data_IF_887843271269
#
_entry.id   IF_887843271269
#
_cell.length_a   1.000
_cell.length_b   1.000
_cell.length_c   1.000
_cell.angle_alpha   90.00
_cell.angle_beta   90.00
_cell.angle_gamma   90.00
#
_symmetry.space_group_name_H-M   'P 1'
#
loop_
_entity.id
_entity.type
_entity.pdbx_description
1 polymer ?
#
# COMPACT_ATOMS: atom_id res chain seq x y z
N UNK A 1 -3.72 26.39 62.44
CA UNK A 1 -4.88 27.04 61.46
C UNK A 1 -4.73 25.96 59.95
N UNK A 2 -5.34 25.37 60.67
CA UNK A 2 -7.24 24.76 59.84
C UNK A 2 -7.29 25.10 58.23
N UNK A 3 -7.67 24.45 57.84
CA UNK A 3 -8.58 24.13 56.79
C UNK A 3 -8.89 24.78 55.82
N UNK A 4 -7.93 24.47 54.69
CA UNK A 4 -8.43 25.71 53.23
C UNK A 4 -7.85 24.88 52.01
N UNK A 5 -6.73 23.57 52.04
CA UNK A 5 -5.71 22.93 51.02
C UNK A 5 -6.75 21.98 50.08
N UNK A 6 -8.30 21.93 50.74
CA UNK A 6 -8.49 20.06 50.34
C UNK A 6 -9.82 20.80 49.23
N UNK A 7 -9.68 21.49 48.36
CA UNK A 7 -11.11 21.79 47.33
C UNK A 7 -10.01 22.44 46.13
N UNK A 8 -9.12 22.07 45.30
CA UNK A 8 -8.61 22.32 44.47
C UNK A 8 -8.10 21.31 43.45
N UNK A 9 -8.64 19.92 43.44
CA UNK A 9 -8.40 18.82 42.82
C UNK A 9 -9.24 17.63 41.87
N UNK A 10 -10.47 19.10 41.82
CA UNK A 10 -11.85 18.27 41.48
C UNK A 10 -12.28 19.29 39.76
N UNK A 11 -11.15 19.98 38.88
CA UNK A 11 -11.17 20.15 37.75
C UNK A 11 -9.85 19.35 36.84
N UNK A 12 -10.39 18.32 37.07
CA UNK A 12 -9.46 17.25 35.84
C UNK A 12 -10.45 17.71 34.62
N UNK A 13 -9.93 18.78 33.72
CA UNK A 13 -10.89 18.61 32.21
C UNK A 13 -10.56 17.39 31.76
N UNK A 14 -11.39 16.81 31.29
CA UNK A 14 -11.56 15.38 30.31
C UNK A 14 -11.32 16.06 29.08
N UNK A 15 -9.72 16.28 29.00
CA UNK A 15 -8.62 16.49 27.77
C UNK A 15 -9.05 14.80 27.26
N UNK A 16 -10.37 15.18 26.26
CA UNK A 16 -10.38 13.87 25.37
C UNK A 16 -8.87 13.87 25.06
N UNK A 17 -8.11 12.98 24.95
CA UNK A 17 -6.89 12.58 24.60
C UNK A 17 -7.66 11.60 23.59
N UNK A 18 -7.49 12.40 22.23
CA UNK A 18 -7.97 12.22 21.01
C UNK A 18 -6.26 11.50 20.87
N UNK A 19 -6.51 9.93 21.06
CA UNK A 19 -5.33 9.46 19.97
C UNK A 19 -5.26 9.50 19.02
N UNK A 20 -3.99 10.08 18.43
CA UNK A 20 -4.30 10.48 16.53
C UNK A 20 -4.72 8.88 15.97
N UNK A 21 -5.76 9.30 15.53
CA UNK A 21 -6.40 8.30 14.76
C UNK A 21 -6.10 8.36 13.10
N UNK A 22 -5.41 7.74 12.76
CA UNK A 22 -5.13 7.66 11.40
C UNK A 22 -6.26 8.19 10.13
N UNK A 23 -5.70 8.89 9.84
CA UNK A 23 -6.75 9.86 8.94
C UNK A 23 -7.64 9.04 7.77
N UNK A 24 -8.90 9.28 7.93
CA UNK A 24 -10.07 8.23 7.51
C UNK A 24 -10.46 9.46 7.06
N UNK A 25 -10.40 9.33 4.90
CA UNK A 25 -11.21 10.19 4.19
C UNK A 25 -12.91 10.26 4.26
N UNK A 26 -13.11 11.22 4.11
CA UNK A 26 -14.75 11.17 4.15
C UNK A 26 -15.34 11.39 3.25
N UNK A 27 -16.42 11.27 3.00
CA UNK A 27 -17.21 11.42 1.51
C UNK A 27 -16.91 13.00 0.62
N UNK A 28 -16.98 13.84 1.45
CA UNK A 28 -16.68 15.02 0.82
C UNK A 28 -15.52 15.18 0.66
N UNK A 29 -14.32 14.47 1.54
CA UNK A 29 -12.78 14.50 0.52
C UNK A 29 -12.88 14.00 -0.66
N UNK A 30 -13.43 12.36 -0.54
CA UNK A 30 -13.69 11.92 -2.09
C UNK A 30 -14.65 12.17 -3.02
N UNK A 31 -15.54 13.07 -2.89
CA UNK A 31 -16.24 14.29 -4.08
C UNK A 31 -15.04 14.72 -4.42
N UNK A 32 -14.63 15.39 -3.11
CA UNK A 32 -13.66 16.64 -3.99
C UNK A 32 -12.43 16.30 -4.73
N UNK A 33 -11.66 14.46 -4.87
CA UNK A 33 -10.78 14.62 -5.09
C UNK A 33 -10.84 14.74 -6.52
N UNK A 34 -12.29 13.54 -7.13
CA UNK A 34 -12.62 13.37 -8.78
C UNK A 34 -12.93 14.54 -9.23
N UNK A 35 -12.79 16.49 -8.58
CA UNK A 35 -12.24 17.65 -9.05
C UNK A 35 -11.14 18.11 -9.10
N UNK A 36 -10.17 17.44 -8.23
CA UNK A 36 -8.79 17.89 -8.62
C UNK A 36 -7.83 17.94 -10.04
N UNK A 37 -6.57 18.29 -10.02
CA UNK A 37 -5.83 18.06 -11.16
C UNK A 37 -4.81 17.23 -10.04
N UNK A 38 -4.37 15.77 -10.93
CA UNK A 38 -3.53 15.42 -9.92
C UNK A 38 -2.08 15.71 -10.20
N UNK A 39 -1.03 16.15 -9.49
CA UNK A 39 0.44 16.07 -9.28
C UNK A 39 1.12 14.99 -9.28
N UNK A 40 1.66 14.39 -10.40
CA UNK A 40 2.66 13.23 -10.10
C UNK A 40 3.94 13.30 -9.89
N UNK A 41 4.03 13.49 -8.30
CA UNK A 41 5.71 14.22 -8.01
C UNK A 41 6.80 13.08 -8.25
N UNK A 42 7.78 13.50 -9.11
CA UNK A 42 8.85 13.22 -9.15
C UNK A 42 10.03 13.26 -8.35
N UNK A 43 10.51 11.90 -8.02
CA UNK A 43 12.04 12.45 -7.65
C UNK A 43 13.19 13.16 -8.34
N UNK A 44 14.30 13.93 -7.19
CA UNK A 44 15.07 14.67 -7.97
C UNK A 44 15.76 14.12 -8.91
N UNK A 45 16.57 12.82 -9.07
CA UNK A 45 16.92 11.90 -9.72
C UNK A 45 16.26 11.66 -10.86
N UNK A 46 16.31 12.04 -11.66
CA UNK A 46 15.77 11.98 -13.26
C UNK A 46 15.81 10.46 -13.53
N UNK A 47 16.43 9.80 -13.06
CA UNK A 47 16.88 8.41 -14.38
C UNK A 47 16.70 7.35 -13.14
N UNK A 48 16.00 7.56 -12.12
CA UNK A 48 15.19 6.64 -10.94
C UNK A 48 14.70 6.07 -11.63
N UNK A 49 14.40 4.57 -11.10
CA UNK A 49 13.46 3.63 -12.00
C UNK A 49 12.14 3.93 -11.55
N UNK A 50 11.98 4.61 -9.92
CA UNK A 50 10.63 5.20 -9.35
C UNK A 50 9.81 6.37 -11.03
N UNK A 51 11.01 6.91 -11.44
CA UNK A 51 10.80 8.37 -11.90
C UNK A 51 10.32 7.93 -13.76
N UNK A 52 10.82 6.42 -13.97
CA UNK A 52 10.83 6.02 -15.48
C UNK A 52 9.19 5.46 -14.76
N UNK A 53 9.32 4.31 -13.84
CA UNK A 53 7.96 3.47 -13.96
C UNK A 53 6.75 3.54 -14.04
N UNK A 54 6.90 5.03 -13.04
CA UNK A 54 5.71 6.23 -12.41
C UNK A 54 5.26 7.07 -13.80
N UNK A 55 6.02 7.55 -14.38
CA UNK A 55 5.33 8.19 -15.63
C UNK A 55 5.15 6.99 -16.54
N UNK A 56 5.80 5.91 -16.95
CA UNK A 56 4.84 4.74 -17.82
C UNK A 56 3.72 4.77 -17.23
N UNK A 57 3.55 4.23 -15.97
CA UNK A 57 2.10 3.84 -15.07
C UNK A 57 1.12 5.13 -15.30
N UNK A 58 1.36 5.80 -15.36
CA UNK A 58 0.81 7.04 -15.30
C UNK A 58 -0.04 7.33 -16.23
N UNK A 59 0.79 7.70 -17.31
CA UNK A 59 0.42 7.69 -18.86
C UNK A 59 -0.03 6.74 -19.33
N UNK A 60 -0.33 5.54 -19.29
CA UNK A 60 -0.93 4.52 -19.47
C UNK A 60 -2.47 4.21 -18.63
N UNK A 61 -1.92 4.29 -17.36
CA UNK A 61 -3.35 3.49 -16.46
C UNK A 61 -4.24 4.45 -15.63
N UNK A 62 -3.91 5.86 -15.80
CA UNK A 62 -4.41 7.09 -14.65
C UNK A 62 -5.42 7.53 -15.71
N UNK A 63 -6.82 7.53 -14.59
CA UNK A 63 -8.29 7.91 -15.78
C UNK A 63 -8.99 8.46 -14.69
N UNK A 64 -8.85 8.57 -13.39
CA UNK A 64 -9.90 9.23 -12.43
C UNK A 64 -9.84 10.82 -12.76
N UNK A 65 -8.57 11.29 -12.77
CA UNK A 65 -8.61 12.93 -13.18
C UNK A 65 -7.52 13.42 -13.89
N UNK A 66 -7.83 14.89 -14.06
CA UNK A 66 -6.59 15.39 -15.10
C UNK A 66 -4.99 15.59 -13.97
N UNK A 67 -3.65 15.08 -15.01
CA UNK A 67 -2.84 15.01 -14.01
C UNK A 67 -1.79 15.74 -14.78
N UNK A 68 -0.49 16.40 -14.01
CA UNK A 68 0.26 17.02 -14.51
C UNK A 68 1.76 16.33 -13.47
N UNK A 69 2.81 15.99 -14.22
CA UNK A 69 4.02 15.71 -13.58
C UNK A 69 4.86 16.77 -13.33
N UNK A 70 5.12 16.73 -12.01
CA UNK A 70 5.63 17.47 -11.38
C UNK A 70 7.67 17.62 -11.01
N UNK A 71 8.26 18.11 -10.09
CA UNK A 71 9.44 18.64 -9.50
C UNK A 71 9.30 18.22 -8.01
N UNK A 72 9.58 17.57 -7.02
CA UNK A 72 9.44 17.76 -5.63
C UNK A 72 9.84 19.39 -5.36
N UNK A 73 10.40 19.95 -6.11
CA UNK A 73 10.77 21.46 -5.71
C UNK A 73 9.27 22.43 -5.94
N UNK A 74 8.79 22.16 -6.82
CA UNK A 74 7.32 22.51 -7.22
C UNK A 74 6.39 22.41 -6.07
N UNK A 75 6.75 20.82 -5.24
CA UNK A 75 5.53 20.43 -4.31
C UNK A 75 4.95 21.66 -3.23
N UNK A 76 6.47 22.07 -2.89
CA UNK A 76 5.88 22.96 -1.64
C UNK A 76 4.66 23.75 -1.69
N UNK A 77 5.10 24.72 -3.43
CA UNK A 77 4.18 25.63 -3.59
C UNK A 77 2.69 25.09 -4.03
N UNK A 78 2.45 23.98 -4.96
CA UNK A 78 1.22 23.28 -5.71
C UNK A 78 0.72 22.78 -4.23
N UNK A 79 1.08 21.90 -3.41
CA UNK A 79 0.27 21.76 -2.13
C UNK A 79 -0.75 22.35 -1.43
N UNK A 80 -0.43 23.69 -1.60
CA UNK A 80 -1.26 24.69 -1.10
C UNK A 80 -2.80 24.97 -2.01
N UNK A 81 -3.10 24.66 -3.26
CA UNK A 81 -4.02 24.61 -3.80
C UNK A 81 -4.91 23.71 -3.15
N UNK A 82 -6.00 24.22 -3.16
CA UNK A 82 -7.11 23.05 -2.13
C UNK A 82 -7.53 22.48 -3.33
N UNK A 83 -7.79 22.92 -4.74
CA UNK A 83 -8.55 21.74 -6.37
C UNK A 83 -6.61 21.11 -6.44
N UNK A 84 -6.64 20.45 -6.21
CA UNK A 84 -4.82 20.03 -6.63
C UNK A 84 -4.97 18.82 -5.76
N UNK A 85 -4.72 17.28 -6.08
CA UNK A 85 -4.10 15.73 -5.49
C UNK A 85 -3.18 15.77 -5.67
N UNK A 86 -2.32 14.75 -4.85
CA UNK A 86 -1.08 14.65 -5.46
C UNK A 86 -0.56 13.04 -5.22
N UNK A 87 -0.15 12.68 -6.12
CA UNK A 87 0.47 11.53 -6.27
C UNK A 87 1.89 11.13 -6.07
N UNK A 88 2.71 10.66 -4.85
CA UNK A 88 3.92 10.85 -4.23
C UNK A 88 4.57 9.31 -3.66
N UNK A 89 5.58 9.12 -3.45
CA UNK A 89 6.05 8.47 -2.58
C UNK A 89 6.71 8.76 -1.35
N UNK A 90 6.47 8.47 0.12
CA UNK A 90 7.01 8.77 1.16
C UNK A 90 7.26 8.04 2.23
N UNK A 91 8.41 8.29 2.75
CA UNK A 91 9.08 7.52 4.38
C UNK A 91 8.31 7.46 4.91
N UNK A 92 7.16 6.52 5.23
CA UNK A 92 6.22 6.15 6.76
C UNK A 92 7.09 5.38 7.87
N UNK A 93 7.20 6.28 9.20
CA UNK A 93 7.48 5.04 9.89
C UNK A 93 6.19 5.17 11.07
N UNK A 94 5.78 3.65 11.51
CA UNK A 94 5.18 3.73 12.60
C UNK A 94 5.24 3.83 13.77
N UNK A 95 4.68 5.26 14.49
CA UNK A 95 5.79 5.75 16.28
C UNK A 95 5.10 4.60 16.96
N UNK A 96 4.16 3.35 17.14
CA UNK A 96 3.63 2.94 17.59
C UNK A 96 4.47 1.72 17.68
N UNK A 97 5.46 1.36 16.26
CA UNK A 97 6.28 0.39 16.34
C UNK A 97 7.44 0.57 16.98
N UNK A 98 8.57 0.18 17.85
CA UNK A 98 9.64 -0.10 18.70
C UNK A 98 10.75 -0.80 17.57
N UNK A 99 10.26 -1.22 16.52
CA UNK A 99 11.26 -1.62 15.44
C UNK A 99 12.14 -0.76 14.80
N UNK A 100 11.83 0.75 14.47
CA UNK A 100 11.99 1.80 13.60
C UNK A 100 12.13 1.34 12.64
N UNK A 101 11.02 0.74 12.15
CA UNK A 101 11.01 0.23 10.50
C UNK A 101 10.44 1.82 10.00
N UNK A 102 10.96 1.80 8.55
CA UNK A 102 10.47 2.93 7.65
C UNK A 102 10.20 2.24 6.33
N UNK A 103 9.15 2.66 6.04
CA UNK A 103 8.93 2.11 4.58
C UNK A 103 8.81 2.95 3.36
N UNK A 104 8.46 2.61 2.50
CA UNK A 104 8.20 3.53 1.54
C UNK A 104 7.08 3.39 1.10
N UNK A 105 6.08 4.43 1.02
CA UNK A 105 4.53 3.83 0.69
C UNK A 105 4.36 4.59 -0.50
N UNK A 106 3.24 4.44 -1.25
CA UNK A 106 2.59 5.58 -2.95
C UNK A 106 1.67 6.20 -1.88
N UNK A 107 1.71 7.19 -2.13
CA UNK A 107 0.28 8.00 -1.24
C UNK A 107 -0.60 8.89 -2.30
N UNK A 108 -1.47 8.78 -2.15
CA UNK A 108 -2.79 9.92 -3.18
C UNK A 108 -3.16 10.64 -1.99
N UNK A 109 -3.10 11.73 -2.45
CA UNK A 109 -3.20 12.76 -1.14
C UNK A 109 -4.09 14.02 -1.54
N UNK A 110 -4.85 15.13 -0.61
CA UNK A 110 -5.49 15.94 -1.25
C UNK A 110 -4.37 17.11 -1.10
N UNK A 111 -4.19 17.86 -1.57
CA UNK A 111 -3.91 19.82 -1.28
C UNK A 111 -4.57 20.43 -0.48
N UNK A 112 -3.75 21.39 -0.01
CA UNK A 112 -4.86 22.29 0.70
C UNK A 112 -3.67 23.02 1.88
N UNK A 113 -4.50 23.88 2.98
CA UNK A 113 -3.61 24.23 4.07
C UNK A 113 -2.84 23.76 4.95
N UNK A 114 -1.97 22.86 4.48
CA UNK A 114 -0.96 22.13 4.78
C UNK A 114 0.55 22.28 4.08
N UNK A 115 1.64 22.41 5.54
CA UNK A 115 2.86 22.50 5.29
C UNK A 115 3.98 21.81 4.78
N UNK A 116 3.77 20.25 5.13
CA UNK A 116 4.79 19.42 5.17
C UNK A 116 3.90 18.43 4.15
N UNK A 117 4.33 17.73 3.16
CA UNK A 117 4.14 16.41 2.44
C UNK A 117 3.18 15.50 3.79
N UNK A 118 3.90 15.68 4.77
CA UNK A 118 3.75 14.29 5.78
C UNK A 118 2.45 14.92 6.70
N UNK A 119 2.29 16.00 6.61
CA UNK A 119 0.55 16.47 6.51
C UNK A 119 -0.38 16.56 5.71
N UNK A 120 -0.27 16.11 4.44
CA UNK A 120 -1.29 15.60 3.77
C UNK A 120 -2.09 15.19 3.91
N UNK A 121 -3.65 15.05 4.09
CA UNK A 121 -5.01 14.48 3.84
C UNK A 121 -4.69 12.95 2.62
N UNK A 122 -4.62 11.66 3.32
CA UNK A 122 -4.17 10.80 2.13
C UNK A 122 -5.33 10.47 2.17
N UNK A 123 -6.06 10.46 1.00
CA UNK A 123 -7.21 9.35 0.32
C UNK A 123 -7.53 7.51 -0.11
N UNK A 124 -5.46 7.63 -0.50
CA UNK A 124 -5.74 6.54 -0.41
C UNK A 124 -4.04 6.20 0.01
N UNK A 125 -3.04 4.54 0.19
CA UNK A 125 -1.67 4.88 0.18
C UNK A 125 -1.62 2.82 0.35
N UNK A 126 -0.84 2.61 -0.52
CA UNK A 126 -0.30 1.72 -0.21
C UNK A 126 1.01 1.58 -0.17
N UNK A 127 1.76 0.49 0.71
CA UNK A 127 3.14 -0.08 0.78
C UNK A 127 3.75 -0.41 -0.10
N UNK A 128 5.26 0.03 -0.25
CA UNK A 128 5.74 -0.15 -1.85
C UNK A 128 7.49 -0.81 -1.77
N UNK A 129 7.34 -0.55 -0.88
CA UNK A 129 8.64 -1.16 -0.26
C UNK A 129 9.61 -0.98 0.82
N UNK A 130 10.58 -1.64 2.05
CA UNK A 130 10.93 -0.87 3.08
C UNK A 130 12.11 0.32 2.72
N UNK A 131 12.60 0.94 3.37
CA UNK A 131 13.20 2.26 2.92
C UNK A 131 14.23 2.17 2.72
N UNK A 132 14.87 2.42 1.69
CA UNK A 132 16.34 2.53 1.04
C UNK A 132 16.55 1.05 0.62
N UNK A 133 15.29 0.46 0.02
CA UNK A 133 15.43 -0.68 -1.27
C UNK A 133 15.50 -0.26 -2.28
N UNK A 134 16.39 -0.71 -3.26
CA UNK A 134 16.37 0.02 -4.66
C UNK A 134 15.47 -0.33 -5.30
N UNK A 135 15.16 0.82 -6.80
CA UNK A 135 14.04 0.85 -7.38
C UNK A 135 13.33 -0.40 -7.86
N UNK A 136 14.30 -0.63 -8.69
CA UNK A 136 14.28 -1.97 -9.31
C UNK A 136 13.91 -3.30 -8.79
N UNK A 137 13.49 -3.28 -7.41
CA UNK A 137 13.22 -4.00 -6.69
C UNK A 137 11.24 -4.28 -6.75
N UNK A 138 10.91 -2.61 -6.78
CA UNK A 138 9.57 -2.63 -7.25
C UNK A 138 8.94 -1.40 -7.78
N UNK A 139 9.97 -0.94 -8.10
CA UNK A 139 8.79 -0.20 -9.13
C UNK A 139 8.25 -0.78 -10.36
N UNK A 140 8.30 -1.92 -10.64
CA UNK A 140 7.93 -2.88 -12.02
C UNK A 140 6.84 -3.02 -11.52
N UNK A 141 6.15 -2.93 -10.22
CA UNK A 141 4.23 -3.01 -9.88
C UNK A 141 3.85 -1.96 -9.56
N UNK A 142 4.79 -0.52 -10.26
CA UNK A 142 3.78 0.62 -9.98
C UNK A 142 2.65 0.78 -10.73
N UNK A 143 2.45 -0.34 -11.93
CA UNK A 143 1.55 0.20 -13.02
C UNK A 143 0.54 -0.58 -12.13
N UNK A 144 0.69 -1.95 -11.46
CA UNK A 144 -0.63 -2.58 -10.81
C UNK A 144 -1.21 -1.52 -9.46
N UNK A 145 -0.40 -0.73 -8.77
CA UNK A 145 -0.37 -0.09 -7.48
C UNK A 145 -1.08 0.91 -8.04
N UNK A 146 -0.76 2.00 -8.89
CA UNK A 146 -1.84 3.08 -9.67
C UNK A 146 -2.57 2.58 -9.90
N UNK A 147 -3.55 1.13 -10.54
CA UNK A 147 -4.77 0.91 -10.94
C UNK A 147 -5.61 0.34 -9.41
N UNK A 148 -4.95 0.08 -8.55
CA UNK A 148 -5.54 -0.23 -6.93
C UNK A 148 -5.87 0.78 -6.90
N UNK A 149 -5.52 1.71 -6.65
CA UNK A 149 -5.20 3.17 -6.06
C UNK A 149 -6.29 4.08 -6.54
N UNK A 150 -7.01 3.80 -7.80
CA UNK A 150 -7.67 4.54 -8.74
C UNK A 150 -8.90 3.87 -8.42
N UNK A 151 -8.87 1.92 -8.33
CA UNK A 151 -9.96 1.26 -7.47
C UNK A 151 -10.60 1.44 -6.37
N UNK A 152 -9.48 1.61 -5.62
CA UNK A 152 -10.00 1.75 -4.24
C UNK A 152 -10.25 2.83 -3.72
N UNK A 153 -10.45 4.41 -4.66
CA UNK A 153 -10.93 5.51 -4.61
C UNK A 153 -12.15 5.48 -4.79
N UNK A 154 -12.03 4.73 -6.24
CA UNK A 154 -13.90 4.59 -6.80
C UNK A 154 -14.58 3.77 -5.75
N UNK A 155 -14.39 2.67 -5.21
CA UNK A 155 -15.14 1.47 -4.09
C UNK A 155 -14.87 2.35 -3.08
N UNK A 156 -14.28 3.03 -2.54
CA UNK A 156 -14.74 4.18 -1.41
C UNK A 156 -15.68 5.27 -1.37
N UNK A 157 -15.59 5.82 -3.14
CA UNK A 157 -16.28 6.77 -3.06
C UNK A 157 -18.05 6.47 -3.17
N UNK A 158 -18.19 5.20 -3.75
CA UNK A 158 -19.37 4.61 -3.93
C UNK A 158 -19.56 3.91 -2.82
N UNK A 159 -18.74 3.56 -2.12
CA UNK A 159 -19.39 2.58 -1.30
C UNK A 159 -18.59 2.95 0.39
N UNK A 160 -18.71 4.03 0.65
CA UNK A 160 -18.23 4.95 1.91
C UNK A 160 -18.13 4.17 3.08
N UNK A 161 -18.89 2.99 3.44
CA UNK A 161 -19.15 2.15 4.71
C UNK A 161 -18.06 1.49 4.66
N UNK A 162 -17.25 1.64 4.37
CA UNK A 162 -15.84 0.50 3.87
C UNK A 162 -14.70 1.18 4.32
N UNK A 163 -14.80 2.61 4.29
CA UNK A 163 -13.55 3.41 4.79
C UNK A 163 -13.62 2.75 6.22
N UNK A 164 -12.28 2.32 6.92
CA UNK A 164 -11.69 1.73 8.16
C UNK A 164 -9.95 1.63 8.32
N UNK A 165 -10.18 1.56 9.57
CA UNK A 165 -8.56 1.56 9.50
C UNK A 165 -8.02 0.16 9.37
N UNK A 166 -8.68 -0.83 9.23
CA UNK A 166 -9.13 -2.35 8.98
C UNK A 166 -9.95 -2.25 7.37
N UNK A 167 -9.80 -1.79 6.79
CA UNK A 167 -9.91 -1.99 4.78
C UNK A 167 -9.61 -2.90 4.30
N UNK A 168 -8.71 -3.81 4.69
CA UNK A 168 -8.13 -5.21 4.28
C UNK A 168 -8.68 -6.40 4.94
N UNK A 169 -9.63 -6.17 5.51
CA UNK A 169 -10.64 -6.90 6.21
C UNK A 169 -11.85 -7.35 4.96
N UNK A 170 -12.29 -6.45 4.39
CA UNK A 170 -12.95 -5.97 2.97
C UNK A 170 -12.55 -6.80 1.84
N UNK A 171 -11.21 -6.78 1.73
CA UNK A 171 -10.58 -7.43 0.50
C UNK A 171 -10.27 -8.74 0.75
N UNK A 172 -9.85 -9.17 1.99
CA UNK A 172 -9.73 -10.89 2.10
C UNK A 172 -10.89 -11.55 1.96
N UNK A 173 -11.96 -10.93 2.49
CA UNK A 173 -13.48 -11.57 1.90
C UNK A 173 -13.64 -12.04 1.11
N UNK A 174 -12.93 -11.72 -0.68
CA UNK A 174 -12.67 -12.05 -1.82
C UNK A 174 -11.70 -13.04 -1.83
N UNK A 175 -11.58 -13.59 -1.20
CA UNK A 175 -10.36 -14.19 -1.36
C UNK A 175 -9.92 -15.75 -1.84
N UNK A 176 -11.62 -16.21 -2.07
CA UNK A 176 -11.75 -17.19 -2.92
C UNK A 176 -11.97 -16.91 -4.16
N UNK A 177 -12.23 -15.95 -4.65
CA UNK A 177 -12.04 -15.61 -6.02
C UNK A 177 -10.86 -15.56 -6.78
N UNK A 178 -9.77 -15.70 -6.35
CA UNK A 178 -8.50 -16.42 -6.89
C UNK A 178 -8.79 -18.01 -7.49
N UNK A 179 -9.80 -18.69 -6.84
CA UNK A 179 -9.77 -20.26 -7.68
C UNK A 179 -9.69 -19.87 -9.24
N UNK A 180 -9.36 -20.48 -10.07
CA UNK A 180 -9.20 -20.39 -11.63
C UNK A 180 -8.20 -19.76 -12.03
N UNK A 181 -7.33 -18.62 -11.17
CA UNK A 181 -6.44 -17.50 -11.99
C UNK A 181 -4.73 -18.34 -11.49
N UNK A 182 -3.98 -17.64 -11.87
CA UNK A 182 -2.68 -18.13 -11.76
C UNK A 182 -1.56 -17.48 -11.01
N UNK A 183 -1.55 -17.68 -9.94
CA UNK A 183 -0.35 -17.58 -9.37
C UNK A 183 1.31 -16.99 -9.68
N UNK A 184 1.80 -15.93 -10.04
CA UNK A 184 2.78 -15.31 -11.08
C UNK A 184 3.33 -14.70 -9.61
N UNK A 185 4.88 -15.59 -9.11
CA UNK A 185 5.37 -15.08 -7.98
C UNK A 185 7.16 -15.41 -8.28
N UNK A 186 7.51 -14.29 -7.44
CA UNK A 186 9.12 -14.66 -7.90
C UNK A 186 9.95 -15.10 -6.55
N UNK A 187 10.95 -16.29 -6.77
CA UNK A 187 11.45 -17.22 -6.05
C UNK A 187 11.56 -16.55 -4.64
N UNK A 188 12.70 -15.31 -5.12
CA UNK A 188 13.18 -15.18 -3.71
C UNK A 188 12.32 -14.03 -2.89
N UNK A 189 10.87 -14.10 -3.08
CA UNK A 189 9.81 -13.72 -2.18
C UNK A 189 9.26 -14.61 -1.65
N UNK A 190 9.64 -15.80 -1.38
CA UNK A 190 9.10 -17.11 -0.86
C UNK A 190 10.15 -17.57 0.36
N UNK A 191 9.37 -18.23 1.22
CA UNK A 191 10.03 -18.98 2.35
C UNK A 191 10.60 -20.53 1.84
N UNK A 192 11.85 -20.59 2.48
CA UNK A 192 12.40 -22.07 1.88
C UNK A 192 11.52 -22.93 2.04
N UNK A 193 10.34 -22.98 2.92
CA UNK A 193 9.19 -24.44 2.86
C UNK A 193 8.54 -24.05 1.53
N UNK A 194 8.36 -23.17 0.72
CA UNK A 194 7.44 -22.81 0.09
C UNK A 194 7.90 -22.25 -1.40
N UNK A 195 9.29 -22.39 -1.51
CA UNK A 195 9.79 -22.03 -2.80
C UNK A 195 10.32 -22.35 -3.93
N UNK A 196 9.57 -23.81 -3.90
CA UNK A 196 9.53 -24.46 -5.02
C UNK A 196 8.27 -24.86 -5.98
N UNK A 197 8.05 -24.82 -6.66
CA UNK A 197 6.61 -25.09 -7.51
C UNK A 197 5.90 -26.57 -6.63
N UNK A 198 7.48 -27.87 -6.36
CA UNK A 198 6.93 -28.93 -6.12
C UNK A 198 6.54 -28.48 -4.66
N UNK A 199 7.17 -27.91 -3.88
CA UNK A 199 6.84 -27.55 -2.37
C UNK A 199 5.43 -26.86 -2.41
N UNK A 200 5.34 -26.05 -3.12
CA UNK A 200 3.91 -25.08 -3.39
C UNK A 200 2.82 -26.02 -3.62
N UNK A 201 2.90 -26.99 -4.27
CA UNK A 201 1.49 -27.79 -5.13
C UNK A 201 1.29 -28.88 -4.01
N UNK A 202 2.11 -29.04 -3.17
CA UNK A 202 1.88 -29.98 -1.70
C UNK A 202 0.72 -29.50 -0.79
N UNK A 203 0.89 -28.08 -0.74
CA UNK A 203 -0.26 -26.99 -0.27
C UNK A 203 -1.44 -26.49 -0.62
N UNK A 204 -0.96 -26.06 -1.83
CA UNK A 204 -2.19 -25.01 -2.64
C UNK A 204 -2.25 -25.87 -3.65
N UNK A 205 -3.58 -26.02 -4.10
CA UNK A 205 -4.21 -26.50 -5.26
C UNK A 205 -4.15 -26.27 -6.46
N UNK A 206 -4.30 -24.83 -6.52
CA UNK A 206 -4.24 -23.69 -7.57
C UNK A 206 -2.75 -23.75 -8.46
N UNK A 207 -3.27 -23.39 -9.99
CA UNK A 207 -2.09 -22.99 -10.35
C UNK A 207 -0.89 -21.80 -10.32
N UNK A 208 0.68 -22.31 -10.26
CA UNK A 208 1.26 -21.40 -9.91
C UNK A 208 2.63 -21.31 -10.85
N UNK A 209 2.64 -20.47 -11.29
CA UNK A 209 4.33 -19.63 -11.64
C UNK A 209 5.26 -19.32 -11.14
N UNK A 210 6.28 -19.69 -11.26
CA UNK A 210 7.67 -19.12 -10.88
C UNK A 210 8.20 -18.72 -11.98
N UNK A 211 8.54 -16.90 -11.68
CA UNK A 211 8.88 -15.79 -12.57
C UNK A 211 10.04 -14.90 -12.19
N UNK A 212 10.58 -14.09 -13.17
CA UNK A 212 11.53 -13.27 -12.91
C UNK A 212 10.40 -11.50 -12.63
N UNK A 213 11.46 -10.96 -12.49
CA UNK A 213 10.13 -9.08 -12.20
C UNK A 213 9.87 -9.02 -13.79
N UNK A 214 10.43 -9.18 -15.09
CA UNK A 214 10.39 -8.67 -15.73
C UNK A 214 9.04 -9.14 -17.02
N UNK A 215 9.26 -10.53 -16.27
CA UNK A 215 7.49 -11.35 -16.33
C UNK A 215 6.61 -10.63 -16.10
N UNK A 216 6.78 -9.88 -14.70
CA UNK A 216 5.41 -9.56 -13.85
C UNK A 216 5.30 -8.10 -14.56
N UNK A 217 6.34 -7.53 -14.96
CA UNK A 217 6.01 -6.13 -15.54
C UNK A 217 4.87 -6.55 -16.97
N UNK A 218 5.55 -7.64 -17.42
CA UNK A 218 4.82 -7.58 -18.77
C UNK A 218 3.59 -8.04 -18.35
N UNK A 219 2.92 -8.92 -17.63
CA UNK A 219 1.63 -9.57 -17.18
C UNK A 219 0.98 -8.51 -17.15
N UNK A 220 1.72 -7.35 -16.02
CA UNK A 220 0.97 -6.04 -15.20
C UNK A 220 0.77 -5.07 -16.85
N UNK A 221 1.63 -4.64 -17.35
CA UNK A 221 1.45 -4.33 -18.64
C UNK A 221 0.48 -5.00 -20.01
N UNK A 222 0.30 -6.21 -19.94
CA UNK A 222 -0.46 -6.70 -20.55
C UNK A 222 -2.19 -7.06 -20.09
N UNK A 223 -2.20 -6.22 -18.48
CA UNK A 223 -3.39 -6.43 -17.80
C UNK A 223 -4.15 -7.79 -17.77
N UNK A 224 -3.68 -8.51 -17.86
CA UNK A 224 -4.01 -10.10 -18.42
C UNK A 224 -4.94 -10.42 -16.92
N UNK A 225 -5.49 -11.27 -17.65
CA UNK A 225 -7.03 -11.31 -16.58
C UNK A 225 -7.30 -12.67 -15.56
N UNK A 226 -6.10 -13.25 -16.22
CA UNK A 226 -6.48 -14.50 -14.96
C UNK A 226 -4.77 -14.67 -14.15
N UNK A 227 -4.18 -13.07 -14.73
CA UNK A 227 -3.06 -13.60 -13.69
C UNK A 227 -3.24 -12.82 -12.21
N UNK A 228 -2.69 -13.25 -11.33
CA UNK A 228 -2.45 -12.88 -9.93
C UNK A 228 -1.33 -12.40 -9.58
N UNK A 229 -0.49 -11.78 -8.71
CA UNK A 229 0.83 -11.24 -8.65
C UNK A 229 0.98 -10.99 -7.11
N UNK A 230 1.95 -11.35 -6.63
CA UNK A 230 2.20 -11.20 -5.16
C UNK A 230 2.93 -9.67 -5.18
N UNK A 231 2.68 -8.81 -4.18
CA UNK A 231 3.59 -7.77 -3.74
C UNK A 231 3.69 -8.05 -2.38
N UNK A 232 5.28 -8.23 -2.39
CA UNK A 232 5.82 -8.26 -0.90
C UNK A 232 6.52 -7.15 -0.40
N UNK A 233 6.42 -6.45 0.95
CA UNK A 233 7.11 -5.93 0.97
C UNK A 233 7.20 -5.89 2.86
N UNK A 234 8.68 -5.60 2.89
CA UNK A 234 9.45 -6.26 4.22
C UNK A 234 11.08 -5.61 4.19
N UNK A 235 11.82 -5.91 5.25
CA UNK A 235 13.28 -5.22 5.31
C UNK A 235 14.16 -5.85 4.64
N UNK A 236 13.96 -6.38 3.45
CA UNK A 236 15.14 -7.23 2.67
C UNK A 236 16.52 -8.07 3.62
N UNK A 237 15.85 -8.60 4.62
CA UNK A 237 17.00 -9.33 5.62
C UNK A 237 17.63 -8.34 6.50
N UNK A 238 17.32 -7.02 6.16
CA UNK A 238 18.11 -6.00 7.34
C UNK A 238 17.38 -5.66 8.78
N UNK A 239 16.38 -6.55 9.21
CA UNK A 239 15.90 -5.79 9.97
C UNK A 239 14.87 -6.86 10.97
N UNK A 240 15.48 -7.05 12.47
CA UNK A 240 14.27 -8.02 13.13
C UNK A 240 13.06 -7.22 13.56
N UNK A 241 11.77 -7.78 13.89
CA UNK A 241 10.45 -7.01 14.13
C UNK A 241 10.03 -6.06 13.19
N UNK A 242 11.01 -6.34 12.04
CA UNK A 242 9.95 -5.01 10.87
C UNK A 242 8.74 -5.99 10.43
N UNK A 243 7.60 -5.19 10.08
CA UNK A 243 6.42 -5.90 9.32
C UNK A 243 6.46 -6.13 7.59
N UNK A 244 6.40 -7.48 7.75
CA UNK A 244 6.27 -8.38 6.31
C UNK A 244 4.93 -7.95 5.40
N UNK A 245 4.39 -7.08 4.59
CA UNK A 245 3.86 -6.92 4.03
C UNK A 245 3.34 -7.75 3.03
N UNK A 246 1.81 -8.94 2.59
CA UNK A 246 1.91 -9.49 1.78
C UNK A 246 1.13 -9.21 0.95
N UNK A 247 0.36 -9.05 -0.37
CA UNK A 247 -0.76 -8.80 -1.25
C UNK A 247 -0.77 -9.27 -1.93
N UNK A 248 -1.52 -10.59 -2.09
CA UNK A 248 -2.35 -10.69 -3.55
C UNK A 248 -3.45 -9.80 -4.64
N UNK A 249 -2.61 -9.76 -6.11
CA UNK A 249 -3.26 -8.68 -6.57
C UNK A 249 -3.80 -8.77 -7.81
N UNK A 250 -4.74 -8.88 -8.35
CA UNK A 250 -4.92 -9.69 -9.48
C UNK A 250 -5.13 -8.69 -10.71
N UNK A 251 -4.64 -8.74 -12.20
CA UNK A 251 -4.14 -7.66 -12.80
C UNK A 251 -5.35 -7.32 -13.72
N UNK A 252 -6.24 -8.14 -13.46
CA UNK A 252 -7.43 -7.59 -14.53
C UNK A 252 -8.30 -5.93 -13.51
N UNK A 253 -8.51 -6.66 -12.17
CA UNK A 253 -9.38 -5.69 -12.04
C UNK A 253 -8.72 -4.25 -10.70
N UNK A 254 -6.99 -4.61 -11.04
CA UNK A 254 -5.94 -4.65 -9.66
C UNK A 254 -6.98 -4.72 -8.29
N UNK A 255 -7.65 -5.67 -7.91
CA UNK A 255 -8.55 -6.06 -6.94
C UNK A 255 -7.72 -6.67 -6.08
N UNK A 256 -7.37 -6.49 -4.84
CA UNK A 256 -6.76 -7.35 -4.11
C UNK A 256 -7.90 -8.99 -3.36
N UNK A 257 -6.78 -10.19 -3.59
CA UNK A 257 -7.70 -11.28 -3.16
C UNK A 257 -7.36 -11.91 -1.91
N UNK A 258 -5.58 -10.95 -1.21
CA UNK A 258 -5.43 -11.42 -0.16
C UNK A 258 -4.40 -10.00 0.38
N UNK A 259 -4.56 -10.36 1.70
CA UNK A 259 -3.45 -8.90 2.43
C UNK A 259 -3.35 -9.64 3.99
N UNK A 260 -2.26 -9.86 4.52
CA UNK A 260 -1.29 -9.81 5.52
C UNK A 260 -0.41 -9.66 5.80
N UNK A 261 -0.23 -9.24 7.37
CA UNK A 261 1.50 -8.79 7.55
C UNK A 261 1.93 -9.90 8.60
N UNK A 262 2.66 -10.35 8.60
CA UNK A 262 3.92 -10.42 10.03
C UNK A 262 5.12 -10.04 10.33
N UNK A 263 5.49 -9.93 11.62
CA UNK A 263 6.99 -9.39 11.94
C UNK A 263 8.04 -10.81 12.12
N UNK A 264 8.90 -10.21 11.60
CA UNK A 264 10.32 -10.49 11.07
C UNK A 264 10.31 -11.44 12.47
N UNK A 265 10.68 -12.74 12.43
CA UNK A 265 11.08 -13.64 13.50
C UNK A 265 11.77 -15.17 12.78
N UNK A 266 12.69 -15.56 13.36
CA UNK A 266 13.08 -16.70 12.93
C UNK A 266 12.30 -17.43 12.34
N UNK A 267 11.27 -17.89 13.13
CA UNK A 267 10.31 -18.87 12.25
C UNK A 267 9.12 -18.06 11.40
N UNK A 268 9.43 -16.88 11.21
CA UNK A 268 8.83 -16.06 9.92
C UNK A 268 9.65 -15.24 9.79
N UNK A 269 10.34 -15.60 8.40
CA UNK A 269 10.96 -15.00 7.80
C UNK A 269 10.87 -13.89 7.02
N UNK A 270 11.39 -13.15 6.78
CA UNK A 270 10.77 -11.65 5.76
C UNK A 270 10.77 -12.44 4.19
N UNK A 271 9.39 -12.95 3.89
CA UNK A 271 9.18 -13.86 3.15
C UNK A 271 7.41 -14.10 3.05
N UNK A 272 7.05 -14.50 1.65
CA UNK A 272 5.76 -15.12 1.52
C UNK A 272 5.97 -17.00 2.49
N UNK A 273 4.75 -17.17 3.30
CA UNK A 273 4.85 -18.40 4.15
C UNK A 273 4.51 -19.61 3.63
N UNK A 274 4.59 -20.55 3.57
CA UNK A 274 3.48 -21.83 3.84
C UNK A 274 2.25 -21.39 4.92
N UNK A 275 2.39 -21.05 5.58
CA UNK A 275 1.11 -20.37 6.33
C UNK A 275 0.04 -19.56 5.89
N UNK A 276 0.57 -18.70 4.55
CA UNK A 276 0.06 -18.15 3.69
C UNK A 276 -0.71 -18.89 2.44
N UNK A 277 -0.13 -19.41 2.12
CA UNK A 277 -0.46 -20.72 1.24
C UNK A 277 -1.45 -21.64 1.62
N UNK A 278 -1.49 -22.21 2.95
CA UNK A 278 -2.37 -22.67 3.83
C UNK A 278 -3.74 -21.95 3.97
N UNK A 279 -3.72 -20.61 4.11
CA UNK A 279 -4.37 -19.65 4.17
C UNK A 279 -5.68 -19.89 3.10
N UNK A 280 -5.02 -19.01 2.15
CA UNK A 280 -5.47 -19.47 0.41
C UNK A 280 -5.91 -20.64 -0.19
N UNK A 281 -5.51 -21.70 0.22
CA UNK A 281 -5.81 -23.09 0.02
C UNK A 281 -7.23 -23.74 0.58
N UNK A 282 -7.49 -23.26 1.52
CA UNK A 282 -8.69 -23.05 2.92
C UNK A 282 -9.94 -22.27 1.86
N UNK A 283 -9.07 -21.09 1.67
CA UNK A 283 -10.27 -20.27 1.16
C UNK A 283 -11.20 -20.97 -0.33
N UNK A 284 -10.12 -21.61 -1.34
CA UNK A 284 -10.67 -22.25 -2.44
C UNK A 284 -11.47 -23.04 -2.26
N UNK A 285 -11.35 -23.89 -1.53
CA UNK A 285 -11.50 -24.98 -1.44
C UNK A 285 -13.49 -24.92 -1.35
#
# INVERSE_FOLDING_TARGET
MKKYYAFLLLLIPFIQLQAQREYLPTQEDLDHFHTTKTYVVLESNAISDYNIEIQDAVNRFWDITEFEFIKMEDFSKKSKDKNASFLYLAGVSFEKDRSNARYQFICLSLGGDRVSIDDLKDVANIPMSYYGVDGDHYAYKLGIMIRFLQYHVRLITENHNIVSQNVYKYYNEDMADVKGKTLYLVEEELAREVNTLSKIRAIYPGEVKLVDREAIKELIMAEDENAVVLHKVGPEGKKMNARVYKILIGLAEAKFYYFDYHKVKEKHPDAYLESDFKKLAKATK
#
